data_IF_069307548923
#
_entry.id   IF_069307548923
#
_cell.length_a   1.000
_cell.length_b   1.000
_cell.length_c   1.000
_cell.angle_alpha   90.00
_cell.angle_beta   90.00
_cell.angle_gamma   90.00
#
_symmetry.space_group_name_H-M   'P 1'
#
loop_
_entity.id
_entity.type
_entity.pdbx_description
1 polymer ?
#
# COMPACT_ATOMS: atom_id res chain seq x y z
N UNK A 1 31.77 26.89 -7.61
CA UNK A 1 32.80 25.80 -6.25
C UNK A 1 31.96 24.65 -7.40
N UNK A 2 32.70 23.67 -8.63
CA UNK A 2 32.18 23.21 -9.45
C UNK A 2 32.36 22.08 -9.07
N UNK A 3 30.58 21.44 -8.88
CA UNK A 3 30.52 19.79 -8.89
C UNK A 3 30.44 18.86 -9.62
N UNK A 4 31.27 18.35 -10.02
CA UNK A 4 31.16 16.93 -10.72
C UNK A 4 30.13 16.30 -11.02
N UNK A 5 29.66 16.11 -12.24
CA UNK A 5 29.01 14.93 -12.60
C UNK A 5 29.71 14.14 -12.06
N UNK A 6 29.10 12.90 -11.89
CA UNK A 6 29.41 11.33 -11.39
C UNK A 6 28.69 10.21 -13.10
N UNK A 7 29.54 9.97 -13.60
CA UNK A 7 29.69 9.45 -15.16
C UNK A 7 28.55 8.22 -15.10
N UNK A 8 27.54 7.99 -15.55
CA UNK A 8 27.17 6.86 -15.74
C UNK A 8 27.94 5.62 -16.04
N UNK A 9 27.90 4.44 -15.43
CA UNK A 9 28.74 3.69 -16.10
C UNK A 9 28.45 2.94 -17.55
N UNK A 10 29.04 2.65 -18.50
CA UNK A 10 28.74 2.59 -19.49
C UNK A 10 27.35 1.54 -20.09
N UNK A 11 27.27 1.91 -21.82
CA UNK A 11 26.25 1.27 -22.19
C UNK A 11 26.51 -0.51 -21.93
N UNK A 12 25.53 -1.03 -21.26
CA UNK A 12 25.50 -2.29 -21.20
C UNK A 12 26.02 -3.20 -22.06
N UNK A 13 26.91 -4.03 -22.37
CA UNK A 13 27.26 -5.40 -23.35
C UNK A 13 26.55 -6.73 -23.05
N UNK A 14 25.19 -6.33 -23.83
CA UNK A 14 24.05 -7.60 -23.71
C UNK A 14 25.18 -9.04 -23.73
N UNK A 15 25.90 -8.69 -25.00
CA UNK A 15 26.50 -10.47 -24.97
C UNK A 15 27.72 -11.17 -23.61
N UNK A 16 28.12 -10.15 -22.57
CA UNK A 16 28.41 -10.49 -21.54
C UNK A 16 27.47 -11.16 -20.61
N UNK A 17 26.16 -11.25 -21.18
CA UNK A 17 25.30 -11.41 -19.89
C UNK A 17 24.82 -13.08 -20.16
N UNK A 18 24.91 -13.21 -21.45
CA UNK A 18 24.47 -13.78 -22.30
C UNK A 18 25.77 -15.40 -22.50
N UNK A 19 26.74 -14.86 -22.25
CA UNK A 19 27.88 -15.50 -22.23
C UNK A 19 28.03 -16.55 -20.63
N UNK A 20 27.38 -15.54 -19.42
CA UNK A 20 27.87 -15.71 -17.90
C UNK A 20 26.53 -16.92 -17.83
N UNK A 21 25.08 -16.98 -18.70
CA UNK A 21 24.40 -17.81 -18.28
C UNK A 21 24.77 -18.85 -19.24
N UNK A 22 25.53 -19.37 -20.09
CA UNK A 22 26.18 -19.98 -21.32
C UNK A 22 27.34 -20.81 -20.28
N UNK A 23 28.16 -20.50 -20.05
CA UNK A 23 28.91 -21.21 -18.93
C UNK A 23 28.28 -21.62 -17.41
N UNK A 24 27.05 -21.50 -17.11
CA UNK A 24 26.11 -22.19 -16.11
C UNK A 24 25.13 -23.12 -16.29
N UNK A 25 24.87 -23.51 -17.54
CA UNK A 25 24.60 -24.45 -18.53
C UNK A 25 25.35 -25.81 -18.60
N UNK A 26 26.73 -25.23 -19.20
CA UNK A 26 28.11 -26.19 -19.33
C UNK A 26 28.45 -27.21 -18.52
N UNK A 27 28.24 -26.74 -16.83
CA UNK A 27 28.28 -27.46 -15.77
C UNK A 27 26.98 -28.49 -15.24
N UNK A 28 26.13 -27.99 -15.73
CA UNK A 28 25.04 -29.19 -15.68
C UNK A 28 24.87 -30.18 -17.05
N UNK A 29 25.66 -31.06 -16.94
CA UNK A 29 25.52 -32.20 -18.46
C UNK A 29 24.43 -32.59 -18.76
N UNK A 30 23.58 -32.04 -20.06
CA UNK A 30 23.13 -32.72 -20.97
C UNK A 30 23.34 -32.98 -21.86
N UNK A 31 23.34 -34.79 -21.86
CA UNK A 31 23.36 -35.11 -23.13
C UNK A 31 22.84 -34.61 -24.53
N UNK A 32 23.29 -34.57 -25.52
CA UNK A 32 22.79 -34.06 -27.18
C UNK A 32 22.43 -35.14 -27.29
N UNK A 33 20.64 -35.87 -27.60
CA UNK A 33 20.84 -37.01 -28.61
C UNK A 33 20.01 -36.49 -30.14
N UNK A 34 20.47 -36.32 -31.18
CA UNK A 34 19.92 -36.35 -32.57
C UNK A 34 18.62 -37.24 -32.95
N UNK A 35 17.69 -36.59 -33.22
CA UNK A 35 16.49 -37.43 -34.47
C UNK A 35 15.92 -36.42 -35.01
N UNK A 36 15.46 -36.64 -36.38
CA UNK A 36 15.37 -36.49 -37.39
C UNK A 36 13.43 -36.64 -37.37
N UNK A 37 12.72 -36.00 -38.23
CA UNK A 37 11.93 -35.53 -37.85
C UNK A 37 10.19 -36.27 -38.26
N UNK A 38 9.87 -36.81 -37.17
CA UNK A 38 8.54 -37.69 -38.30
C UNK A 38 7.29 -37.15 -36.94
N UNK A 39 6.38 -36.56 -37.77
CA UNK A 39 5.01 -36.09 -37.65
C UNK A 39 4.75 -37.03 -36.45
N UNK A 40 3.58 -36.46 -35.41
CA UNK A 40 2.19 -37.34 -34.94
C UNK A 40 2.16 -36.10 -34.01
N UNK A 41 0.70 -35.65 -34.16
CA UNK A 41 0.18 -35.01 -32.43
C UNK A 41 -0.44 -35.74 -31.42
N UNK A 42 0.24 -35.30 -30.55
CA UNK A 42 0.06 -35.65 -28.83
C UNK A 42 -0.29 -34.55 -28.12
N UNK A 43 -1.16 -34.48 -27.04
CA UNK A 43 -1.13 -33.35 -26.54
C UNK A 43 -0.09 -32.77 -25.13
N UNK A 44 -0.69 -31.73 -24.96
CA UNK A 44 0.15 -30.47 -24.29
C UNK A 44 0.03 -30.93 -22.44
N UNK A 45 0.88 -31.33 -21.98
CA UNK A 45 0.96 -30.98 -20.51
C UNK A 45 0.63 -29.85 -19.95
N UNK A 46 -0.48 -30.02 -18.97
CA UNK A 46 -0.93 -28.78 -17.93
C UNK A 46 0.01 -29.02 -16.66
N UNK A 47 1.43 -28.36 -16.83
CA UNK A 47 2.28 -28.47 -15.43
C UNK A 47 3.19 -27.34 -16.54
N UNK A 48 3.13 -25.70 -16.56
CA UNK A 48 3.83 -24.85 -17.11
C UNK A 48 5.03 -23.98 -15.50
N UNK A 49 6.21 -24.13 -15.85
CA UNK A 49 7.02 -23.19 -15.35
C UNK A 49 7.04 -21.91 -16.28
N UNK A 50 7.13 -20.97 -15.60
CA UNK A 50 6.56 -19.52 -16.13
C UNK A 50 8.09 -19.28 -16.98
N UNK A 51 7.77 -19.21 -18.29
CA UNK A 51 8.85 -18.58 -19.13
C UNK A 51 8.17 -17.64 -20.39
N UNK A 52 8.67 -16.65 -19.92
CA UNK A 52 8.55 -15.43 -21.04
C UNK A 52 9.45 -15.49 -22.28
N UNK A 53 9.16 -15.77 -23.46
CA UNK A 53 9.47 -15.54 -24.84
C UNK A 53 10.04 -14.59 -25.05
N UNK A 54 10.83 -14.44 -25.80
CA UNK A 54 11.71 -12.89 -26.33
C UNK A 54 12.30 -13.50 -27.75
N UNK A 55 11.67 -12.57 -28.68
CA UNK A 55 12.18 -12.82 -30.31
C UNK A 55 13.61 -11.79 -30.09
N UNK A 56 14.85 -12.74 -30.37
CA UNK A 56 15.86 -11.99 -30.72
C UNK A 56 16.23 -12.17 -32.33
N UNK A 57 16.31 -11.73 -33.08
CA UNK A 57 17.00 -11.60 -34.29
C UNK A 57 18.08 -11.68 -34.53
N UNK A 58 18.83 -12.37 -34.89
CA UNK A 58 20.49 -12.52 -34.68
C UNK A 58 21.21 -11.41 -35.22
N UNK A 59 22.07 -10.87 -34.72
CA UNK A 59 22.75 -9.72 -34.91
C UNK A 59 23.82 -10.95 -35.71
N UNK A 60 24.84 -10.89 -37.02
CA UNK A 60 25.89 -11.34 -37.67
C UNK A 60 26.90 -11.18 -36.67
N UNK A 61 27.81 -12.04 -36.60
CA UNK A 61 29.07 -11.94 -35.45
C UNK A 61 29.39 -12.68 -34.36
N UNK A 62 28.36 -14.24 -34.50
CA UNK A 62 28.85 -15.24 -33.62
C UNK A 62 29.50 -16.37 -34.29
N UNK A 63 30.90 -16.84 -34.65
CA UNK A 63 31.35 -17.51 -34.95
C UNK A 63 30.77 -18.76 -34.72
N UNK A 64 30.61 -19.24 -35.92
CA UNK A 64 30.00 -20.88 -35.82
C UNK A 64 28.57 -20.78 -36.17
N UNK A 65 27.64 -19.25 -36.36
CA UNK A 65 26.33 -19.32 -36.79
C UNK A 65 26.12 -19.26 -37.47
N UNK A 66 26.24 -20.50 -38.82
CA UNK A 66 25.78 -20.14 -39.93
C UNK A 66 24.05 -20.58 -39.56
N UNK A 67 23.33 -20.11 -39.39
CA UNK A 67 21.84 -20.10 -38.88
C UNK A 67 20.69 -19.73 -39.69
N UNK A 68 20.70 -20.27 -41.07
CA UNK A 68 19.40 -19.49 -41.34
C UNK A 68 18.15 -19.68 -40.35
N UNK A 69 17.85 -19.71 -39.38
CA UNK A 69 17.03 -19.69 -38.22
C UNK A 69 16.43 -18.81 -37.17
N UNK A 70 15.55 -18.49 -37.02
CA UNK A 70 15.04 -17.94 -35.73
C UNK A 70 15.80 -18.47 -34.57
N UNK A 71 16.38 -17.81 -33.42
CA UNK A 71 16.71 -18.48 -32.13
C UNK A 71 15.35 -17.74 -30.97
N UNK A 72 14.89 -18.56 -30.63
CA UNK A 72 14.30 -18.63 -29.51
C UNK A 72 14.50 -18.88 -27.94
N UNK A 73 14.60 -17.89 -27.25
CA UNK A 73 15.14 -18.35 -25.75
C UNK A 73 14.29 -17.95 -24.97
N UNK A 74 14.18 -18.37 -23.76
CA UNK A 74 12.62 -17.63 -22.91
C UNK A 74 13.99 -17.26 -21.44
N UNK A 75 13.68 -16.14 -20.94
CA UNK A 75 14.37 -15.10 -20.21
C UNK A 75 13.63 -15.55 -18.36
N UNK A 76 14.76 -15.79 -18.09
CA UNK A 76 13.91 -16.43 -16.56
C UNK A 76 13.42 -15.20 -15.68
N UNK A 77 12.30 -15.90 -15.19
CA UNK A 77 11.44 -14.36 -14.46
C UNK A 77 12.06 -13.28 -13.27
N UNK A 78 12.94 -14.25 -12.80
CA UNK A 78 14.01 -13.84 -11.35
C UNK A 78 14.97 -12.61 -11.90
N UNK A 79 15.01 -12.79 -13.30
CA UNK A 79 15.97 -11.74 -14.04
C UNK A 79 15.33 -10.78 -14.85
N UNK A 80 14.50 -11.09 -15.96
CA UNK A 80 13.53 -10.30 -16.51
C UNK A 80 11.94 -10.23 -16.37
N UNK A 81 11.91 -9.48 -14.92
CA UNK A 81 10.76 -9.59 -13.76
C UNK A 81 9.89 -8.94 -14.09
N UNK A 82 8.42 -8.98 -14.07
CA UNK A 82 7.37 -8.25 -14.01
C UNK A 82 7.02 -7.72 -12.83
N UNK A 83 6.11 -6.99 -12.67
CA UNK A 83 5.58 -6.46 -11.27
C UNK A 83 5.59 -7.35 -10.24
N UNK A 84 4.35 -8.17 -10.72
CA UNK A 84 4.51 -9.20 -9.41
C UNK A 84 6.32 -10.16 -8.87
N UNK A 85 6.64 -10.52 -9.53
CA UNK A 85 7.75 -11.16 -9.63
C UNK A 85 9.24 -10.50 -8.62
N UNK A 86 9.10 -9.05 -9.33
CA UNK A 86 10.06 -7.68 -8.48
C UNK A 86 9.11 -7.41 -7.44
N UNK A 87 8.44 -6.45 -7.39
CA UNK A 87 7.73 -6.06 -6.30
C UNK A 87 6.91 -6.86 -4.79
N UNK A 88 6.17 -7.94 -5.34
CA UNK A 88 5.53 -8.89 -4.81
C UNK A 88 6.64 -10.11 -4.14
N UNK A 89 6.67 -10.65 -5.08
CA UNK A 89 7.60 -11.97 -4.51
C UNK A 89 9.12 -12.12 -4.28
N UNK A 90 9.63 -10.78 -4.86
CA UNK A 90 11.07 -10.07 -4.63
C UNK A 90 11.60 -11.72 -5.13
N UNK A 91 11.32 -12.46 -6.18
CA UNK A 91 11.75 -13.69 -7.09
C UNK A 91 13.51 -13.46 -7.39
N UNK A 92 13.72 -12.50 -7.78
CA UNK A 92 15.20 -12.05 -7.78
C UNK A 92 16.10 -12.19 -6.84
N UNK A 93 15.45 -11.45 -5.43
CA UNK A 93 16.15 -11.81 -4.61
C UNK A 93 16.35 -13.47 -3.60
N UNK A 94 14.86 -14.07 -3.86
CA UNK A 94 14.67 -15.53 -3.29
C UNK A 94 15.47 -16.62 -4.03
N UNK A 95 16.18 -16.50 -5.53
CA UNK A 95 16.49 -17.26 -6.02
C UNK A 95 18.25 -16.47 -6.39
N UNK A 96 18.63 -15.01 -6.15
CA UNK A 96 20.34 -14.65 -5.64
C UNK A 96 20.08 -14.78 -7.61
N UNK A 97 19.37 -14.05 -7.95
CA UNK A 97 19.53 -13.98 -9.55
C UNK A 97 19.77 -12.09 -9.78
N UNK A 98 20.90 -11.94 -10.83
CA UNK A 98 20.55 -10.62 -11.18
C UNK A 98 19.83 -9.89 -11.80
N UNK A 99 18.86 -8.70 -11.58
CA UNK A 99 18.14 -8.31 -12.25
C UNK A 99 18.37 -7.44 -13.08
N UNK A 100 17.83 -7.52 -14.84
CA UNK A 100 17.96 -7.10 -15.32
C UNK A 100 17.18 -5.75 -16.11
N UNK A 101 15.75 -6.24 -15.97
CA UNK A 101 14.90 -5.47 -16.66
C UNK A 101 13.34 -5.83 -15.71
N UNK A 102 12.64 -4.81 -15.29
CA UNK A 102 11.31 -5.17 -14.85
C UNK A 102 9.86 -4.49 -15.75
N UNK A 103 9.33 -5.45 -16.76
CA UNK A 103 8.42 -5.24 -17.06
C UNK A 103 7.08 -4.79 -16.15
N UNK A 104 6.73 -3.67 -16.15
CA UNK A 104 5.80 -2.83 -15.67
C UNK A 104 4.18 -3.74 -15.44
N UNK A 105 3.82 -5.04 -15.61
CA UNK A 105 2.73 -5.65 -16.04
C UNK A 105 2.12 -6.53 -14.71
N UNK A 106 0.44 -6.77 -14.42
CA UNK A 106 0.24 -7.58 -13.19
C UNK A 106 0.60 -6.45 -11.93
N UNK A 107 1.06 -5.52 -11.71
CA UNK A 107 0.73 -4.07 -11.06
C UNK A 107 -0.51 -3.26 -11.39
N UNK A 108 -1.39 -3.59 -11.94
CA UNK A 108 -2.26 -2.86 -12.05
C UNK A 108 -2.88 -2.35 -13.72
N UNK A 109 -3.99 -2.11 -14.10
CA UNK A 109 -4.26 -1.73 -15.55
C UNK A 109 -3.99 -0.28 -15.96
N UNK A 110 -3.72 0.65 -14.82
CA UNK A 110 -3.35 2.33 -15.09
C UNK A 110 -2.28 2.36 -15.55
N UNK A 111 -1.80 3.45 -15.70
CA UNK A 111 -0.46 4.44 -15.72
C UNK A 111 -0.22 4.48 -14.08
N UNK A 112 -1.20 5.04 -13.45
CA UNK A 112 -0.82 5.34 -12.59
C UNK A 112 -0.89 4.43 -11.30
N UNK A 113 -1.34 2.99 -11.02
CA UNK A 113 -0.98 2.09 -10.93
C UNK A 113 0.46 1.31 -10.87
N UNK A 114 0.92 1.43 -11.92
CA UNK A 114 1.96 1.10 -12.56
C UNK A 114 2.87 2.00 -11.76
N UNK A 115 2.92 3.26 -12.22
CA UNK A 115 3.97 4.46 -11.40
C UNK A 115 4.12 4.11 -10.01
N UNK A 116 2.68 4.05 -9.25
CA UNK A 116 2.66 3.70 -7.52
C UNK A 116 3.60 2.60 -6.96
N UNK A 117 3.20 0.95 -7.99
CA UNK A 117 3.83 -0.22 -7.73
C UNK A 117 5.40 0.67 -8.13
N UNK A 118 5.95 1.53 -8.70
CA UNK A 118 7.15 1.75 -8.65
C UNK A 118 7.81 2.94 -7.69
N UNK A 119 6.86 3.39 -6.81
CA UNK A 119 6.82 4.20 -5.74
C UNK A 119 7.51 3.03 -4.51
N UNK A 120 6.45 2.49 -4.37
CA UNK A 120 6.09 1.53 -3.55
C UNK A 120 8.34 0.77 -3.36
N UNK A 121 8.38 0.12 -5.02
CA UNK A 121 9.38 -0.02 -5.05
C UNK A 121 10.51 0.45 -4.71
N UNK A 122 10.41 1.88 -4.54
CA UNK A 122 11.46 3.55 -4.61
C UNK A 122 12.18 2.95 -6.31
N UNK A 123 11.87 2.79 -6.73
CA UNK A 123 12.29 2.88 -8.56
C UNK A 123 11.51 4.50 -9.03
N UNK A 124 10.66 4.55 -8.76
CA UNK A 124 10.04 5.62 -9.50
C UNK A 124 11.00 7.26 -9.11
N UNK A 125 10.77 8.11 -9.97
CA UNK A 125 11.27 9.77 -9.71
C UNK A 125 10.02 10.34 -9.87
N UNK A 126 9.33 11.34 -8.84
CA UNK A 126 8.52 12.33 -9.26
C UNK A 126 9.31 13.69 -9.28
N UNK A 127 8.55 14.63 -9.37
CA UNK A 127 8.68 16.43 -9.20
C UNK A 127 9.53 16.54 -7.88
N UNK A 128 10.13 17.12 -7.09
CA UNK A 128 10.81 17.85 -6.13
C UNK A 128 9.69 17.97 -5.07
N UNK A 129 8.71 18.49 -5.80
CA UNK A 129 7.41 18.83 -5.04
C UNK A 129 6.99 18.05 -4.50
N UNK A 130 6.62 16.67 -4.66
CA UNK A 130 6.36 15.41 -4.66
C UNK A 130 6.52 14.87 -3.22
N UNK A 131 7.82 15.84 -3.29
CA UNK A 131 9.21 15.03 -1.64
C UNK A 131 9.17 15.86 -0.75
N UNK A 132 7.97 16.93 -1.08
CA UNK A 132 7.75 18.47 0.24
C UNK A 132 6.61 18.52 0.74
N UNK A 133 6.21 17.56 1.28
CA UNK A 133 4.61 18.33 1.41
C UNK A 133 4.86 19.01 3.34
N UNK A 134 4.06 19.95 2.66
CA UNK A 134 4.08 20.56 4.29
C UNK A 134 3.73 19.99 5.86
N UNK A 135 3.06 19.10 5.70
CA UNK A 135 2.58 18.42 6.85
C UNK A 135 1.82 17.21 6.56
N UNK A 136 1.99 16.17 7.89
CA UNK A 136 2.23 14.66 7.26
C UNK A 136 1.43 13.94 8.53
N UNK A 137 0.35 12.98 7.94
CA UNK A 137 -0.34 12.16 8.70
C UNK A 137 0.13 10.83 8.86
N UNK A 138 0.75 9.84 9.70
CA UNK A 138 1.01 8.59 9.61
C UNK A 138 -0.55 7.31 10.73
N UNK A 139 -0.69 6.23 10.51
CA UNK A 139 -1.13 5.98 11.09
C UNK A 139 -0.78 4.35 11.34
N UNK A 140 -1.37 3.31 12.09
CA UNK A 140 -1.33 1.97 11.74
C UNK A 140 -2.34 1.44 11.54
N UNK A 141 -1.99 -0.39 11.14
CA UNK A 141 -2.73 -1.13 10.81
C UNK A 141 -2.95 -2.24 11.60
N UNK A 142 -3.93 -2.44 12.12
CA UNK A 142 -4.57 -3.71 12.86
C UNK A 142 -4.66 -5.24 11.75
N UNK A 143 -3.81 -6.07 11.75
CA UNK A 143 -3.79 -6.89 10.53
C UNK A 143 -4.83 -8.27 11.10
N UNK A 144 -5.37 -8.70 10.23
CA UNK A 144 -6.04 -10.42 10.60
C UNK A 144 -4.96 -11.46 10.65
N UNK A 145 -4.89 -12.22 11.95
CA UNK A 145 -3.86 -13.53 11.60
C UNK A 145 -4.33 -14.24 10.80
N UNK A 146 -2.99 -14.69 10.25
CA UNK A 146 -3.52 -15.65 8.99
C UNK A 146 -3.78 -17.14 9.64
N UNK A 147 -4.81 -18.18 8.65
CA UNK A 147 -4.84 -19.17 9.59
C UNK A 147 -3.82 -20.50 9.20
N UNK A 148 -3.67 -21.38 10.35
CA UNK A 148 -2.17 -22.01 10.26
C UNK A 148 -2.63 -22.73 8.85
N UNK A 149 -0.94 -22.90 8.70
CA UNK A 149 -0.60 -23.47 7.45
C UNK A 149 -1.52 -22.99 6.14
N UNK A 150 -1.54 -21.64 5.93
CA UNK A 150 -1.88 -20.70 4.90
C UNK A 150 -0.81 -21.05 3.84
N UNK A 151 0.43 -20.67 3.84
CA UNK A 151 1.18 -20.49 2.95
C UNK A 151 1.55 -22.26 2.33
N UNK A 152 0.89 -23.30 3.11
CA UNK A 152 0.95 -24.52 2.50
C UNK A 152 -0.34 -25.40 2.29
N UNK A 153 -1.02 -24.11 1.93
CA UNK A 153 -2.51 -25.08 1.09
C UNK A 153 -2.06 -25.02 0.01
N UNK A 154 -3.10 -26.12 -0.44
CA UNK A 154 -3.00 -26.38 -2.14
C UNK A 154 -4.05 -25.86 -2.57
N UNK A 155 -3.82 -25.56 -4.33
CA UNK A 155 -4.38 -25.09 -5.18
C UNK A 155 -6.23 -25.25 -4.79
N UNK A 156 -6.66 -26.34 -4.15
CA UNK A 156 -7.94 -26.77 -3.94
C UNK A 156 -8.69 -25.96 -2.98
N UNK A 157 -7.80 -25.60 -2.01
CA UNK A 157 -8.19 -24.66 -1.10
C UNK A 157 -8.32 -23.24 -1.46
N UNK A 158 -8.27 -22.91 -2.91
CA UNK A 158 -8.12 -21.23 -3.44
C UNK A 158 -9.08 -20.39 -3.10
N UNK A 159 -10.11 -20.87 -2.71
CA UNK A 159 -11.68 -19.95 -2.34
C UNK A 159 -11.54 -19.73 -0.94
N UNK A 160 -11.16 -20.57 -0.51
CA UNK A 160 -11.08 -20.63 1.43
C UNK A 160 -10.14 -19.83 1.83
N UNK A 161 -8.94 -19.80 0.95
CA UNK A 161 -8.07 -17.91 1.52
C UNK A 161 -8.53 -17.07 0.44
N UNK A 162 -9.46 -17.16 -0.33
CA UNK A 162 -9.94 -15.96 -0.94
C UNK A 162 -11.17 -15.64 -0.24
N UNK A 163 -11.92 -16.08 0.47
CA UNK A 163 -12.93 -16.18 2.02
C UNK A 163 -12.35 -15.77 3.04
N UNK A 164 -10.97 -15.70 3.29
CA UNK A 164 -10.63 -14.95 4.45
C UNK A 164 -9.35 -13.74 3.63
N UNK A 165 -9.48 -13.65 2.61
CA UNK A 165 -8.24 -12.52 2.19
C UNK A 165 -9.39 -11.31 1.84
N UNK A 166 -10.85 -11.94 1.80
CA UNK A 166 -11.25 -10.17 1.34
C UNK A 166 -11.98 -9.79 2.52
N UNK A 167 -12.25 -10.13 3.89
CA UNK A 167 -12.61 -9.31 4.70
C UNK A 167 -11.80 -9.32 5.84
N UNK A 168 -10.16 -9.80 5.50
CA UNK A 168 -9.05 -9.45 6.00
C UNK A 168 -8.65 -8.20 5.60
N UNK A 169 -8.77 -7.73 4.01
CA UNK A 169 -8.22 -6.73 3.47
C UNK A 169 -9.53 -5.62 3.91
N UNK A 170 -10.74 -5.61 3.62
CA UNK A 170 -11.59 -4.84 4.10
C UNK A 170 -11.65 -4.56 5.51
N UNK A 171 -11.09 -5.40 6.71
CA UNK A 171 -10.99 -4.43 8.16
C UNK A 171 -10.06 -3.65 7.95
N UNK A 172 -8.68 -4.10 7.13
CA UNK A 172 -7.39 -2.85 6.94
C UNK A 172 -8.13 -1.67 6.38
N UNK A 173 -8.76 -1.63 5.52
CA UNK A 173 -9.36 -0.45 4.61
C UNK A 173 -10.71 0.49 5.51
N UNK A 174 -11.41 -0.18 6.31
CA UNK A 174 -12.21 0.27 7.65
C UNK A 174 -11.62 0.93 8.25
N UNK A 175 -9.99 0.58 9.04
CA UNK A 175 -9.63 1.57 9.42
C UNK A 175 -8.88 2.60 8.66
N UNK A 176 -8.42 2.08 7.29
CA UNK A 176 -7.94 3.49 6.67
C UNK A 176 -9.12 4.64 6.18
N UNK A 177 -10.20 4.20 6.38
CA UNK A 177 -11.42 4.74 6.26
C UNK A 177 -10.95 5.60 7.01
N UNK A 178 -11.25 6.03 8.15
CA UNK A 178 -10.76 7.41 9.22
C UNK A 178 -9.83 7.78 9.36
N UNK A 179 -8.23 6.90 9.14
CA UNK A 179 -7.60 7.89 8.82
C UNK A 179 -7.66 8.63 7.42
N UNK A 180 -8.40 8.40 6.29
CA UNK A 180 -8.77 9.57 5.30
C UNK A 180 -9.51 10.23 5.76
N UNK A 181 -11.22 10.43 6.58
CA UNK A 181 -11.42 11.09 7.11
C UNK A 181 -10.63 12.30 7.68
N UNK A 182 -10.07 11.66 8.92
CA UNK A 182 -8.89 12.49 9.55
C UNK A 182 -8.16 13.49 8.66
N UNK A 183 -7.22 12.63 7.70
CA UNK A 183 -6.24 13.60 6.91
C UNK A 183 -6.79 14.98 6.51
N UNK A 184 -7.87 14.42 5.68
CA UNK A 184 -8.77 15.29 4.88
C UNK A 184 -9.58 16.56 6.34
N UNK A 185 -10.05 16.42 7.40
CA UNK A 185 -10.45 17.20 8.12
C UNK A 185 -9.12 18.29 8.92
N UNK A 186 -7.93 17.67 9.11
CA UNK A 186 -6.72 18.33 9.83
C UNK A 186 -6.06 18.77 8.44
N UNK A 187 -6.08 18.88 7.24
CA UNK A 187 -5.57 19.42 5.90
C UNK A 187 -3.87 18.96 6.22
N UNK A 188 -3.49 17.32 5.59
CA UNK A 188 -2.92 16.71 6.01
C UNK A 188 -2.48 15.30 4.92
N UNK A 189 -1.23 15.83 3.99
CA UNK A 189 -0.88 14.88 3.09
C UNK A 189 -0.83 12.95 4.16
N UNK A 190 -1.47 12.50 3.76
CA UNK A 190 -1.58 10.62 4.52
C UNK A 190 -0.76 9.73 3.85
N UNK A 191 0.47 9.54 4.70
CA UNK A 191 1.06 8.48 4.48
C UNK A 191 0.81 7.35 4.88
N UNK A 192 0.30 6.23 3.93
CA UNK A 192 -0.64 4.88 3.54
C UNK A 192 0.48 4.46 4.75
N UNK A 193 -0.20 3.50 5.20
CA UNK A 193 0.92 2.35 5.93
C UNK A 193 0.82 1.05 5.01
N UNK A 194 1.60 -0.27 5.36
CA UNK A 194 1.55 -1.39 4.45
C UNK A 194 0.59 -2.00 4.73
N UNK A 195 -0.46 -2.34 4.05
CA UNK A 195 -1.67 -3.18 3.70
C UNK A 195 -1.02 -4.10 3.43
N UNK A 196 -1.72 -5.31 4.19
CA UNK A 196 -1.14 -6.72 3.91
C UNK A 196 -1.87 -7.65 3.26
N UNK A 197 -1.37 -8.34 2.01
CA UNK A 197 -2.50 -9.07 1.21
C UNK A 197 -1.93 -10.92 1.63
N UNK A 198 -2.97 -11.22 1.37
CA UNK A 198 -3.26 -12.44 1.77
C UNK A 198 -3.63 -13.38 0.17
N UNK A 199 -4.14 -12.38 -1.04
CA UNK A 199 -3.94 -13.20 -1.53
C UNK A 199 -3.41 -12.00 -2.88
N UNK A 200 -3.09 -12.30 -4.34
CA UNK A 200 -3.01 -12.01 -5.29
C UNK A 200 -3.87 -11.50 -6.00
N UNK A 201 -3.93 -10.20 -6.27
CA UNK A 201 -5.06 -9.27 -7.09
C UNK A 201 -4.43 -9.67 -8.60
N UNK A 202 -5.34 -10.29 -9.31
CA UNK A 202 -5.40 -10.82 -10.96
C UNK A 202 -6.55 -10.31 -11.41
N UNK A 203 -5.99 -9.88 -13.10
CA UNK A 203 -6.83 -9.97 -13.75
C UNK A 203 -7.90 -11.39 -14.57
N UNK A 204 -7.00 -12.42 -14.36
CA UNK A 204 -7.75 -13.61 -14.65
C UNK A 204 -7.20 -14.03 -12.62
N UNK A 205 -7.67 -15.81 -13.11
CA UNK A 205 -7.58 -16.71 -12.09
C UNK A 205 -6.23 -16.71 -11.20
N UNK A 206 -6.42 -16.88 -9.91
CA UNK A 206 -5.41 -17.32 -9.38
C UNK A 206 -5.33 -18.90 -8.68
N UNK A 207 -3.91 -18.80 -8.66
CA UNK A 207 -4.28 -20.50 -8.00
C UNK A 207 -3.50 -20.53 -6.46
N UNK A 208 -4.03 -21.03 -5.69
CA UNK A 208 -3.83 -20.77 -4.01
C UNK A 208 -3.00 -19.20 -4.08
N UNK A 209 -4.37 -18.93 -4.20
CA UNK A 209 -3.92 -16.90 -4.18
C UNK A 209 -2.91 -16.37 -4.71
N UNK A 210 -2.12 -17.19 -5.78
CA UNK A 210 -0.77 -17.05 -6.78
C UNK A 210 -1.00 -16.83 -8.16
N UNK A 211 0.06 -15.69 -8.72
CA UNK A 211 -0.54 -15.44 -10.51
C UNK A 211 0.04 -16.65 -11.09
N UNK A 212 -0.45 -17.34 -11.96
CA UNK A 212 -0.01 -18.12 -13.09
C UNK A 212 0.69 -19.65 -11.80
N UNK A 213 -0.15 -19.89 -10.87
CA UNK A 213 0.53 -21.07 -10.06
C UNK A 213 2.08 -21.15 -9.33
N UNK A 214 2.85 -19.88 -9.83
CA UNK A 214 4.12 -19.55 -9.11
C UNK A 214 4.03 -20.06 -7.45
N UNK A 215 5.12 -20.43 -6.78
CA UNK A 215 4.75 -20.94 -5.19
C UNK A 215 6.35 -20.32 -4.73
N UNK A 216 6.57 -19.16 -4.91
CA UNK A 216 7.58 -18.59 -4.12
C UNK A 216 7.01 -17.28 -3.27
N UNK A 217 5.89 -16.85 -3.51
CA UNK A 217 5.16 -15.58 -2.40
C UNK A 217 4.98 -16.47 -1.80
N UNK A 218 4.87 -15.64 -0.76
CA UNK A 218 4.81 -15.95 1.00
C UNK A 218 4.08 -14.52 1.47
N UNK A 219 2.72 -15.24 1.94
CA UNK A 219 1.80 -14.07 2.45
C UNK A 219 1.76 -14.31 4.22
N UNK A 220 1.82 -13.29 4.55
CA UNK A 220 1.15 -12.31 3.99
C UNK A 220 2.69 -11.37 3.14
N UNK A 221 1.67 -10.56 2.13
CA UNK A 221 3.09 -9.93 1.18
C UNK A 221 2.84 -8.47 1.50
N UNK A 222 3.11 -7.01 1.40
CA UNK A 222 3.13 -5.86 1.45
C UNK A 222 2.22 -5.70 0.19
N UNK A 223 0.87 -5.23 0.62
CA UNK A 223 0.17 -5.47 -1.00
C UNK A 223 0.27 -4.37 -1.29
N UNK A 224 0.52 -4.05 -3.01
CA UNK A 224 0.58 -2.94 -4.08
C UNK A 224 -0.41 -1.85 -3.61
N UNK A 225 -0.93 -0.72 -3.38
CA UNK A 225 -1.77 0.30 -3.30
C UNK A 225 -2.90 -0.23 -3.81
N UNK A 226 -2.35 -0.52 -5.77
CA UNK A 226 -3.55 -0.98 -6.66
C UNK A 226 -4.46 -2.03 -6.54
N UNK A 227 -3.82 -2.65 -5.14
CA UNK A 227 -4.94 -3.66 -4.96
C UNK A 227 -6.32 -3.40 -3.98
N UNK A 228 -5.82 -2.44 -3.21
CA UNK A 228 -6.56 -1.82 -1.81
C UNK A 228 -7.55 -0.79 -2.45
N UNK A 229 -6.73 0.28 -3.47
CA UNK A 229 -7.47 0.72 -3.87
C UNK A 229 -7.62 1.12 -5.59
N UNK A 230 -8.14 1.81 -6.30
CA UNK A 230 -8.20 2.07 -7.18
C UNK A 230 -6.99 3.26 -7.40
N UNK A 231 -6.11 3.47 -7.39
CA UNK A 231 -5.11 4.05 -7.53
C UNK A 231 -4.83 5.41 -8.63
N UNK A 232 -5.63 5.30 -9.92
CA UNK A 232 -5.76 6.21 -10.76
C UNK A 232 -6.81 7.10 -10.27
N UNK A 233 -7.44 7.01 -9.63
CA UNK A 233 -8.59 7.79 -8.73
C UNK A 233 -8.62 8.19 -7.33
N UNK A 234 -7.97 7.56 -6.81
CA UNK A 234 -7.23 8.61 -5.47
C UNK A 234 -5.84 9.00 -5.81
N UNK A 235 -5.28 9.12 -6.77
CA UNK A 235 -4.11 9.76 -7.04
C UNK A 235 -4.14 11.14 -8.04
N UNK A 236 -5.46 11.03 -8.74
CA UNK A 236 -5.66 12.15 -9.92
C UNK A 236 -6.80 13.25 -8.31
N UNK A 237 -6.73 12.77 -7.22
CA UNK A 237 -7.78 13.75 -6.30
C UNK A 237 -9.36 13.40 -6.59
N UNK A 238 -9.70 12.41 -6.69
CA UNK A 238 -11.19 12.06 -6.82
C UNK A 238 -11.79 11.57 -5.69
N UNK A 239 -10.76 11.41 -4.38
CA UNK A 239 -11.49 11.57 -2.56
C UNK A 239 -11.63 13.14 -2.31
N UNK A 240 -12.37 13.46 -2.95
CA UNK A 240 -12.71 14.98 -2.55
C UNK A 240 -13.80 15.19 -2.22
N UNK A 241 -14.53 16.30 -1.11
CA UNK A 241 -15.85 16.66 -0.80
C UNK A 241 -16.30 18.21 -0.60
N UNK A 242 -17.21 18.17 -0.61
CA UNK A 242 -17.83 19.56 -0.87
C UNK A 242 -17.71 20.52 0.31
N UNK A 243 -16.57 21.71 0.94
CA UNK A 243 -16.15 22.28 1.91
C UNK A 243 -17.64 23.62 1.45
N UNK A 244 -18.42 23.70 2.63
CA UNK A 244 -19.68 24.86 2.61
C UNK A 244 -18.97 25.77 3.03
N UNK A 245 -17.49 25.95 3.17
CA UNK A 245 -16.66 27.07 4.09
C UNK A 245 -15.83 28.09 2.71
N UNK A 246 -15.65 29.13 3.14
CA UNK A 246 -15.10 30.24 2.64
C UNK A 246 -13.72 29.78 3.33
N UNK A 247 -12.12 29.31 2.47
CA UNK A 247 -11.32 29.06 3.43
C UNK A 247 -10.55 30.53 3.74
N UNK A 248 -10.41 30.48 5.35
CA UNK A 248 -9.66 31.72 5.53
C UNK A 248 -7.87 32.06 5.55
N UNK A 249 -7.25 30.93 4.96
CA UNK A 249 -5.87 30.84 4.53
C UNK A 249 -5.29 30.45 3.78
N UNK A 250 -6.04 30.40 2.56
CA UNK A 250 -5.60 29.80 1.29
C UNK A 250 -6.34 31.80 0.36
N UNK A 251 -4.77 32.01 0.00
CA UNK A 251 -4.36 33.30 -0.64
C UNK A 251 -5.73 34.04 -1.49
N UNK A 252 -6.45 34.36 -1.23
CA UNK A 252 -7.64 34.83 -2.09
C UNK A 252 -7.25 35.23 -3.69
N UNK A 253 -7.32 34.76 -4.45
CA UNK A 253 -7.27 34.91 -5.80
C UNK A 253 -9.03 35.26 -6.21
N UNK A 254 -8.68 36.67 -6.43
CA UNK A 254 -10.17 37.48 -6.73
C UNK A 254 -10.89 37.04 -8.31
N UNK A 255 -11.02 35.81 -8.29
CA UNK A 255 -11.97 35.51 -9.48
C UNK A 255 -12.70 34.37 -9.42
N UNK A 256 -13.53 34.45 -8.79
CA UNK A 256 -14.58 33.27 -9.27
C UNK A 256 -15.89 33.56 -7.87
N UNK A 257 -17.19 33.45 -8.32
CA UNK A 257 -18.23 33.99 -7.56
C UNK A 257 -18.48 32.19 -7.16
N UNK A 258 -18.52 32.40 -5.67
CA UNK A 258 -19.35 31.60 -4.81
C UNK A 258 -19.70 29.86 -4.62
N UNK A 259 -18.80 29.56 -5.55
CA UNK A 259 -18.38 27.81 -6.02
C UNK A 259 -18.25 27.25 -4.69
N UNK A 260 -18.36 26.03 -3.95
CA UNK A 260 -18.47 25.25 -2.98
C UNK A 260 -16.52 25.17 -2.82
N UNK A 261 -15.95 25.42 -2.05
CA UNK A 261 -14.78 25.00 -1.95
C UNK A 261 -14.44 23.43 -1.71
N UNK A 262 -12.90 22.54 -2.41
CA UNK A 262 -13.30 20.97 -2.20
C UNK A 262 -11.99 20.96 -0.99
N UNK A 263 -11.93 19.92 -0.62
CA UNK A 263 -11.25 19.29 0.28
C UNK A 263 -10.84 17.93 -0.57
N UNK A 264 -9.93 17.70 -0.51
CA UNK A 264 -8.77 17.02 -1.36
C UNK A 264 -8.18 15.86 -0.26
N UNK A 265 -8.19 14.74 -0.50
CA UNK A 265 -7.48 13.79 0.47
C UNK A 265 -6.47 13.71 -0.79
N UNK A 266 -4.71 13.98 0.20
CA UNK A 266 -3.64 13.79 -0.78
C UNK A 266 -3.08 12.92 0.24
N UNK A 267 -2.26 11.97 -0.42
CA UNK A 267 -1.78 10.47 -0.08
C UNK A 267 -0.26 10.16 -0.54
N UNK A 268 0.44 9.49 0.30
CA UNK A 268 1.37 8.73 -0.01
C UNK A 268 1.94 7.66 0.09
N UNK A 269 2.67 6.77 -0.46
CA UNK A 269 3.26 5.62 -0.11
C UNK A 269 3.54 5.07 1.10
N UNK A 270 3.80 3.96 1.88
CA UNK A 270 4.56 3.71 3.34
C UNK A 270 6.14 3.65 2.76
N UNK A 271 6.55 3.81 1.90
CA UNK A 271 7.82 4.61 1.43
C UNK A 271 8.50 5.61 1.21
N UNK A 272 7.66 6.37 1.48
CA UNK A 272 7.53 8.13 1.57
C UNK A 272 8.72 8.23 2.52
N UNK A 273 8.42 8.34 3.45
CA UNK A 273 8.90 8.49 4.62
C UNK A 273 10.56 8.21 4.88
N UNK A 274 10.64 6.70 4.02
CA UNK A 274 12.05 6.06 4.13
C UNK A 274 13.01 6.88 2.93
N UNK A 275 12.40 7.58 1.89
CA UNK A 275 12.63 7.72 0.65
C UNK A 275 13.80 8.44 0.74
N UNK A 276 15.12 8.55 0.26
CA UNK A 276 16.21 9.74 0.44
C UNK A 276 16.12 11.25 -0.36
N UNK A 277 15.10 11.04 -0.87
CA UNK A 277 14.39 12.28 -1.73
C UNK A 277 13.50 12.77 -1.08
N UNK A 278 12.87 12.24 -0.14
CA UNK A 278 11.53 13.06 0.86
C UNK A 278 12.80 14.07 1.92
N UNK A 279 12.04 14.73 2.00
CA UNK A 279 12.42 16.20 2.98
C UNK A 279 13.07 16.04 4.07
N UNK A 280 14.30 16.44 4.34
CA UNK A 280 15.24 15.85 5.75
C UNK A 280 14.21 16.16 6.64
N UNK A 281 13.41 17.64 6.76
CA UNK A 281 13.17 17.59 7.90
C UNK A 281 11.60 17.09 7.89
N UNK A 282 10.90 16.30 7.41
CA UNK A 282 10.22 15.29 7.52
C UNK A 282 10.40 13.88 7.80
N UNK A 283 11.45 13.23 6.71
CA UNK A 283 12.35 12.02 6.98
C UNK A 283 13.06 11.61 8.55
N UNK A 284 13.04 13.15 9.08
CA UNK A 284 14.11 13.22 10.42
C UNK A 284 13.05 13.40 11.82
N UNK A 285 11.92 14.08 11.21
CA UNK A 285 11.12 14.71 12.04
C UNK A 285 10.73 13.22 13.49
N UNK A 286 10.74 13.73 14.28
CA UNK A 286 9.92 13.15 16.05
C UNK A 286 8.90 13.10 15.35
N UNK A 287 7.40 12.35 15.24
CA UNK A 287 6.52 12.03 14.96
C UNK A 287 5.40 12.91 16.84
N UNK A 288 4.62 13.88 16.59
CA UNK A 288 3.40 14.08 17.43
C UNK A 288 3.07 12.89 17.50
N UNK A 289 2.05 12.38 18.55
CA UNK A 289 1.59 11.21 19.28
C UNK A 289 -0.16 11.73 19.24
N UNK A 290 -0.89 11.44 18.50
CA UNK A 290 -2.17 11.92 19.11
C UNK A 290 -3.46 10.70 19.62
N UNK A 291 -3.65 10.70 20.41
CA UNK A 291 -4.35 9.53 21.37
C UNK A 291 -6.18 10.36 21.81
N UNK A 292 -6.77 9.61 22.08
CA UNK A 292 -7.78 10.08 23.46
C UNK A 292 -7.25 8.71 24.49
N UNK A 293 -7.50 9.58 25.60
CA UNK A 293 -7.29 9.06 26.71
C UNK A 293 -8.76 8.20 27.03
N UNK A 294 -7.65 6.96 27.58
CA UNK A 294 -8.65 5.58 27.93
C UNK A 294 -9.26 6.43 29.65
N UNK A 295 -10.43 6.23 29.19
CA UNK A 295 -11.19 6.64 30.45
C UNK A 295 -11.40 5.12 30.93
N UNK A 296 -11.49 4.14 30.32
CA UNK A 296 -11.34 2.92 30.88
C UNK A 296 -9.85 2.83 31.28
N UNK A 297 -9.60 2.96 33.02
CA UNK A 297 -8.28 2.95 33.72
C UNK A 297 -7.93 1.46 33.77
N UNK A 298 -6.61 1.65 33.20
CA UNK A 298 -5.36 0.55 34.25
C UNK A 298 -6.36 -0.26 35.28
N UNK A 299 -6.98 -1.61 34.27
CA UNK A 299 -7.94 -2.30 35.01
C UNK A 299 -7.26 -3.74 34.38
N UNK A 300 -6.04 -3.81 33.86
CA UNK A 300 -5.14 -4.96 34.02
C UNK A 300 -4.38 -4.85 34.80
N UNK A 301 -4.13 -4.10 35.91
CA UNK A 301 -3.77 -4.13 37.19
C UNK A 301 -4.49 -3.81 38.18
N UNK A 302 -4.67 -5.10 39.67
CA UNK A 302 -5.54 -5.04 40.73
C UNK A 302 -6.71 -5.75 40.62
N UNK A 303 -6.59 -7.00 40.30
CA UNK A 303 -7.58 -7.77 40.49
C UNK A 303 -6.76 -8.29 42.28
N UNK A 304 -7.19 -7.22 43.21
CA UNK A 304 -7.32 -7.67 44.75
C UNK A 304 -7.96 -6.69 45.68
N UNK A 305 -9.28 -6.93 45.83
CA UNK A 305 -10.06 -6.53 47.19
C UNK A 305 -11.24 -5.52 46.99
N UNK A 306 -12.56 -6.17 47.06
CA UNK A 306 -13.02 -5.99 47.88
C UNK A 306 -14.50 -4.77 47.96
N UNK A 307 -15.10 -4.89 47.38
CA UNK A 307 -16.49 -4.58 47.20
C UNK A 307 -17.07 -3.27 48.34
N UNK A 308 -17.76 -2.50 47.63
CA UNK A 308 -18.95 -2.14 48.25
C UNK A 308 -20.06 -0.81 47.73
N UNK A 309 -21.08 -0.88 47.47
CA UNK A 309 -22.07 0.21 46.91
C UNK A 309 -21.88 1.59 47.30
N UNK A 310 -22.20 2.51 46.14
CA UNK A 310 -23.51 3.28 46.21
C UNK A 310 -23.71 4.09 45.17
N UNK A 311 -25.53 4.85 45.02
CA UNK A 311 -26.04 5.71 44.20
C UNK A 311 -25.00 6.94 44.52
N UNK A 312 -25.34 8.03 43.04
CA UNK A 312 -25.67 9.27 42.82
C UNK A 312 -25.79 10.08 41.87
N UNK A 313 -26.79 10.30 41.86
CA UNK A 313 -27.45 11.38 40.61
C UNK A 313 -26.40 12.88 40.67
N UNK A 314 -26.11 13.29 39.20
CA UNK A 314 -25.81 14.68 39.30
C UNK A 314 -25.31 15.13 37.92
N UNK A 315 -26.50 15.90 36.94
CA UNK A 315 -26.03 17.04 36.34
C UNK A 315 -25.31 18.24 36.73
N UNK A 316 -24.08 18.63 36.36
CA UNK A 316 -23.33 19.28 36.03
C UNK A 316 -22.23 19.86 35.05
N UNK A 317 -22.31 21.03 34.57
CA UNK A 317 -21.22 22.06 34.07
C UNK A 317 -20.05 20.95 33.12
N UNK A 318 -19.85 21.86 31.95
CA UNK A 318 -18.79 21.77 30.92
C UNK A 318 -17.32 22.65 31.46
N UNK A 319 -16.31 21.42 32.11
CA UNK A 319 -14.85 21.75 32.72
C UNK A 319 -14.25 21.40 31.62
N UNK A 320 -13.14 22.66 31.05
CA UNK A 320 -12.89 22.14 29.83
C UNK A 320 -11.12 22.07 30.60
N UNK A 321 -11.00 20.73 30.94
CA UNK A 321 -9.64 21.34 32.03
C UNK A 321 -8.62 19.81 30.60
N UNK A 322 -7.92 20.75 30.19
CA UNK A 322 -6.61 20.24 29.39
C UNK A 322 -5.33 19.66 31.17
N UNK A 323 -5.05 18.63 31.12
CA UNK A 323 -3.62 18.45 32.37
C UNK A 323 -2.44 18.40 31.63
N UNK A 324 -1.65 19.72 31.66
CA UNK A 324 -0.27 19.61 31.67
C UNK A 324 0.19 18.51 32.97
N UNK A 325 0.70 17.35 32.59
CA UNK A 325 1.61 16.87 33.38
C UNK A 325 2.92 17.21 33.01
N UNK A 326 3.37 18.12 34.17
CA UNK A 326 4.73 18.72 34.31
C UNK A 326 5.07 18.44 35.02
N UNK A 327 6.49 17.50 35.13
CA UNK A 327 7.39 17.17 35.65
C UNK A 327 8.80 17.58 35.58
N UNK A 328 9.23 18.42 36.56
CA UNK A 328 10.43 18.54 36.60
C UNK A 328 11.65 18.02 36.70
N UNK A 329 12.43 17.75 36.45
CA UNK A 329 13.51 16.40 36.50
C UNK A 329 14.45 16.12 35.51
N UNK A 330 15.55 17.13 35.46
CA UNK A 330 16.73 16.74 34.30
C UNK A 330 17.11 15.60 34.58
N UNK A 331 17.13 14.79 33.51
CA UNK A 331 18.44 14.29 33.05
C UNK A 331 17.93 12.81 32.14
N UNK A 332 17.95 12.75 31.02
CA UNK A 332 18.21 11.59 29.88
C UNK A 332 18.18 11.96 28.70
N UNK A 333 18.95 11.77 27.58
CA UNK A 333 18.49 11.81 25.85
C UNK A 333 17.39 10.64 25.72
N UNK A 334 16.17 10.82 25.94
CA UNK A 334 15.38 10.01 25.02
C UNK A 334 14.27 11.60 24.17
N UNK A 335 14.53 11.47 23.15
CA UNK A 335 13.69 11.89 22.41
C UNK A 335 12.20 11.84 22.91
N UNK A 336 11.92 13.15 23.19
CA UNK A 336 10.72 13.14 24.08
C UNK A 336 9.93 13.15 22.76
N UNK A 337 8.74 11.95 22.59
CA UNK A 337 7.36 12.00 21.88
C UNK A 337 6.66 13.07 22.18
N UNK A 338 6.34 13.75 21.30
CA UNK A 338 5.19 14.90 21.97
C UNK A 338 4.17 14.33 21.79
N UNK A 339 3.06 14.42 23.18
CA UNK A 339 2.06 13.84 23.15
C UNK A 339 0.66 14.72 22.65
N UNK A 340 -0.84 14.79 22.54
CA UNK A 340 -1.84 15.37 22.05
C UNK A 340 -2.97 13.99 22.51
N UNK A 341 -3.14 14.57 23.75
CA UNK A 341 -4.41 13.71 24.46
C UNK A 341 -5.90 14.25 24.55
N UNK A 342 -6.66 13.71 23.81
CA UNK A 342 -7.98 14.51 23.72
C UNK A 342 -8.75 13.27 24.33
N UNK A 343 -9.52 14.36 25.57
CA UNK A 343 -10.27 13.62 26.44
C UNK A 343 -11.50 12.59 26.05
N UNK A 344 -12.32 13.14 24.68
CA UNK A 344 -12.68 12.38 24.01
C UNK A 344 -12.47 12.20 22.37
N UNK A 345 -13.57 11.63 21.78
CA UNK A 345 -13.15 12.02 20.07
C UNK A 345 -13.70 13.04 19.73
N UNK A 346 -13.50 13.85 18.94
CA UNK A 346 -13.81 15.06 18.24
C UNK A 346 -14.15 14.84 16.80
N UNK A 347 -14.88 16.01 16.04
CA UNK A 347 -15.41 16.25 14.87
C UNK A 347 -14.15 16.67 14.18
N UNK A 348 -14.31 16.63 12.60
CA UNK A 348 -13.45 17.17 11.90
C UNK A 348 -13.24 19.03 12.56
N UNK A 349 -14.29 19.53 12.27
CA UNK A 349 -14.25 20.82 13.01
C UNK A 349 -13.49 21.38 14.40
N UNK A 350 -13.79 20.29 15.09
CA UNK A 350 -13.11 20.09 16.71
C UNK A 350 -11.55 20.22 16.41
N UNK A 351 -11.29 19.44 15.80
CA UNK A 351 -9.91 18.67 15.43
C UNK A 351 -9.46 20.01 14.69
N UNK A 352 -9.80 20.36 13.80
CA UNK A 352 -9.12 21.59 13.18
C UNK A 352 -8.91 22.72 13.87
N UNK A 353 -9.77 23.50 14.49
CA UNK A 353 -9.49 24.24 15.79
C UNK A 353 -8.17 23.56 16.55
N UNK A 354 -8.50 22.71 17.16
CA UNK A 354 -7.27 22.35 18.14
C UNK A 354 -5.81 22.57 17.19
N UNK A 355 -6.07 21.78 15.99
CA UNK A 355 -5.02 21.86 15.52
C UNK A 355 -4.12 22.99 14.88
N UNK A 356 -5.04 23.87 14.49
CA UNK A 356 -4.67 25.66 14.19
C UNK A 356 -4.55 26.18 15.27
N UNK A 357 -4.08 25.85 16.63
CA UNK A 357 -3.83 26.81 17.43
C UNK A 357 -2.20 26.47 17.15
N UNK A 358 -1.72 27.81 17.77
CA UNK A 358 -0.22 28.04 17.55
C UNK A 358 0.66 26.98 18.49
N UNK A 359 0.62 26.42 19.20
CA UNK A 359 1.02 25.47 20.05
C UNK A 359 1.28 24.16 19.17
N UNK A 360 0.41 24.03 17.80
CA UNK A 360 0.40 22.45 16.98
C UNK A 360 0.95 22.96 15.95
N UNK A 361 0.80 24.02 15.47
CA UNK A 361 1.45 24.53 13.77
C UNK A 361 2.39 23.90 13.49
N UNK A 362 3.54 23.90 14.09
CA UNK A 362 4.70 23.12 14.25
C UNK A 362 4.77 21.79 13.89
N UNK A 363 3.78 21.11 14.29
CA UNK A 363 3.90 19.66 14.07
C UNK A 363 3.78 19.39 12.48
N UNK A 364 5.07 18.98 12.14
CA UNK A 364 5.36 18.23 10.52
C UNK A 364 4.54 16.95 10.71
N UNK A 365 5.20 16.10 11.41
CA UNK A 365 4.25 15.05 11.20
C UNK A 365 3.77 14.21 12.73
N UNK A 366 2.39 14.03 12.65
CA UNK A 366 1.20 13.68 13.34
C UNK A 366 1.23 12.45 13.15
N UNK A 367 1.25 11.19 14.00
CA UNK A 367 1.52 9.92 14.00
C UNK A 367 -0.40 9.83 14.95
N UNK A 368 -1.09 8.97 14.49
CA UNK A 368 -2.39 8.59 14.84
C UNK A 368 -2.96 6.73 15.07
N UNK A 369 -2.48 6.46 15.84
CA UNK A 369 -2.26 5.08 16.10
C UNK A 369 -3.49 4.30 15.64
N UNK A 370 -4.80 5.11 16.28
CA UNK A 370 -5.95 4.85 16.29
C UNK A 370 -7.03 5.59 15.61
N UNK A 371 -7.11 5.98 14.17
CA UNK A 371 -7.70 7.29 13.96
C UNK A 371 -9.22 7.39 14.15
N UNK A 372 -9.79 5.94 13.95
CA UNK A 372 -11.48 5.80 14.61
C UNK A 372 -11.44 6.12 16.01
N UNK A 373 -10.54 6.43 17.12
CA UNK A 373 -10.93 6.52 18.05
C UNK A 373 -10.56 7.90 18.27
N UNK A 374 -9.85 8.72 17.21
CA UNK A 374 -9.58 10.42 17.67
C UNK A 374 -11.00 11.02 17.02
N UNK A 375 -11.35 10.54 15.54
CA UNK A 375 -12.53 11.43 15.09
C UNK A 375 -13.82 10.66 15.46
N UNK A 376 -14.46 11.56 15.80
CA UNK A 376 -16.28 10.99 15.71
C UNK A 376 -16.71 11.43 14.25
N UNK A 377 -16.38 11.93 13.30
CA UNK A 377 -17.35 12.37 12.36
C UNK A 377 -16.74 13.50 11.65
N UNK A 378 -17.60 14.10 10.48
CA UNK A 378 -17.33 15.01 9.68
C UNK A 378 -18.65 15.78 10.72
N UNK A 379 -18.42 17.25 11.08
CA UNK A 379 -19.69 17.41 11.42
C UNK A 379 -20.94 18.39 10.93
N UNK A 380 -20.58 18.27 9.80
CA UNK A 380 -21.86 18.49 8.55
C UNK A 380 -22.04 16.94 7.73
N UNK A 381 -23.38 16.84 8.46
CA UNK A 381 -23.77 15.13 7.59
C UNK A 381 -23.63 14.98 6.19
N UNK A 382 -24.05 16.26 5.53
CA UNK A 382 -23.90 16.24 3.84
C UNK A 382 -22.65 15.79 3.70
N UNK A 383 -21.56 16.63 3.92
CA UNK A 383 -20.23 16.42 3.77
C UNK A 383 -19.72 15.23 3.94
N UNK A 384 -20.04 14.07 5.41
CA UNK A 384 -19.89 12.90 5.24
C UNK A 384 -20.71 11.85 4.19
N UNK A 385 -21.90 12.42 3.94
CA UNK A 385 -22.26 11.42 2.79
C UNK A 385 -21.90 11.30 1.75
N UNK A 386 -21.24 12.54 1.25
CA UNK A 386 -20.14 12.92 0.49
C UNK A 386 -19.03 12.12 0.30
N UNK A 387 -18.44 11.98 1.72
CA UNK A 387 -16.99 11.12 1.76
C UNK A 387 -17.60 9.56 1.67
N UNK A 388 -18.52 9.22 2.04
CA UNK A 388 -18.82 7.86 1.85
C UNK A 388 -19.12 7.60 0.69
N UNK A 389 -19.33 8.17 -0.16
CA UNK A 389 -19.95 7.97 -1.74
C UNK A 389 -18.47 8.21 -1.89
N UNK A 390 -17.21 9.04 -2.18
CA UNK A 390 -16.43 9.03 -2.27
C UNK A 390 -15.51 8.10 -1.92
N UNK A 391 -15.26 7.67 -0.79
CA UNK A 391 -14.35 6.66 -0.43
C UNK A 391 -14.79 4.91 -1.34
N UNK A 392 -15.72 4.68 -1.32
CA UNK A 392 -15.95 3.89 -2.06
C UNK A 392 -16.10 3.60 -3.51
N UNK A 393 -16.07 5.07 -4.22
CA UNK A 393 -15.40 4.84 -5.52
C UNK A 393 -14.20 5.04 -5.92
N UNK A 394 -13.23 5.42 -4.52
CA UNK A 394 -12.03 5.35 -4.88
C UNK A 394 -11.22 3.77 -4.14
N UNK A 395 -11.89 2.80 -3.42
CA UNK A 395 -11.57 1.71 -2.99
C UNK A 395 -11.53 0.42 -4.44
N UNK A 396 -10.73 -0.35 -4.51
CA UNK A 396 -10.50 -1.16 -5.12
C UNK A 396 -11.72 -2.12 -5.40
N UNK A 397 -12.08 -3.11 -6.90
CA UNK A 397 -12.70 -4.02 -6.87
C UNK A 397 -11.47 -5.55 -7.01
N UNK A 398 -11.93 -6.45 -6.29
CA UNK A 398 -11.11 -7.53 -6.33
C UNK A 398 -11.57 -8.18 -7.72
N UNK A 399 -10.80 -9.19 -8.24
CA UNK A 399 -10.69 -10.53 -8.79
C UNK A 399 -10.68 -11.61 -8.25
N UNK A 400 -10.82 -12.78 -7.91
CA UNK A 400 -10.44 -14.23 -8.17
C UNK A 400 -10.83 -15.14 -8.04
N UNK A 401 -12.25 -15.27 -8.74
CA UNK A 401 -12.72 -16.16 -9.33
C UNK A 401 -12.27 -16.47 -11.01
N UNK A 402 -12.22 -17.56 -11.51
CA UNK A 402 -12.95 -17.83 -12.99
C UNK A 402 -14.15 -17.94 -13.01
N UNK A 403 -14.26 -17.47 -14.34
CA UNK A 403 -15.61 -17.47 -14.58
C UNK A 403 -16.58 -19.33 -14.05
N UNK A 404 -15.44 -20.04 -14.40
CA UNK A 404 -16.23 -21.57 -13.93
C UNK A 404 -16.19 -21.65 -12.25
N UNK A 405 -15.34 -21.08 -11.40
CA UNK A 405 -15.63 -20.85 -10.35
C UNK A 405 -16.82 -20.19 -9.71
N UNK A 406 -16.83 -19.73 -10.35
CA UNK A 406 -17.69 -18.00 -10.26
C UNK A 406 -19.31 -18.73 -10.13
N UNK A 407 -19.51 -19.06 -11.43
CA UNK A 407 -20.70 -20.17 -11.67
C UNK A 407 -20.64 -21.39 -10.72
N UNK A 408 -20.05 -21.74 -10.73
CA UNK A 408 -19.95 -23.22 -9.02
C UNK A 408 -20.29 -22.81 -8.14
N UNK A 409 -19.44 -21.57 -7.75
CA UNK A 409 -20.09 -21.64 -6.25
C UNK A 409 -21.11 -19.93 -5.99
N UNK A 410 -21.87 -19.82 -6.95
CA UNK A 410 -22.83 -18.78 -7.18
C UNK A 410 -21.99 -17.45 -6.81
N UNK A 411 -20.88 -17.25 -7.07
CA UNK A 411 -19.97 -16.14 -6.51
C UNK A 411 -20.10 -15.19 -7.73
N UNK A 412 -19.81 -13.71 -7.59
CA UNK A 412 -19.67 -13.32 -8.55
C UNK A 412 -17.93 -12.60 -8.79
N UNK A 413 -17.29 -12.80 -10.01
CA UNK A 413 -15.91 -12.75 -10.70
C UNK A 413 -15.37 -11.89 -10.05
N UNK A 414 -16.11 -10.84 -9.69
CA UNK A 414 -15.59 -9.37 -9.02
C UNK A 414 -16.30 -8.92 -7.54
N UNK A 415 -15.46 -8.88 -7.04
CA UNK A 415 -15.85 -8.56 -5.51
C UNK A 415 -15.58 -7.47 -5.24
N UNK A 416 -16.19 -6.57 -4.55
CA UNK A 416 -16.20 -4.66 -4.37
C UNK A 416 -15.51 -5.09 -2.93
N UNK A 417 -14.34 -4.37 -1.94
CA UNK A 417 -14.10 -4.74 -1.17
C UNK A 417 -14.98 -3.37 -0.18
N UNK A 418 -15.26 -3.47 0.86
CA UNK A 418 -16.26 -3.11 1.77
C UNK A 418 -15.20 -1.99 2.63
N UNK A 419 -14.94 -0.72 2.31
CA UNK A 419 -14.56 0.63 3.09
C UNK A 419 -14.79 0.73 4.04
N UNK A 420 -16.38 0.98 4.05
CA UNK A 420 -17.12 1.47 5.00
C UNK A 420 -17.12 0.64 6.74
N UNK A 421 -16.69 1.15 7.55
CA UNK A 421 -17.24 0.56 8.60
C UNK A 421 -18.69 0.20 8.90
N UNK A 422 -18.65 -1.33 9.78
CA UNK A 422 -20.14 -1.64 9.69
C UNK A 422 -21.34 -0.81 10.16
N UNK A 423 -20.71 0.01 11.24
CA UNK A 423 -21.82 1.55 11.73
C UNK A 423 -22.31 2.09 10.34
N UNK A 424 -21.81 2.18 9.12
CA UNK A 424 -21.91 2.75 8.63
C UNK A 424 -22.21 2.41 6.74
N UNK A 425 -22.47 0.85 6.89
CA UNK A 425 -22.84 0.37 5.57
C UNK A 425 -23.97 0.49 5.51
#
# INVERSE_FOLDING_TARGET
>A
MELRAASLPAVYDLRAALAAHEQQQVDGGIRRTRHAPKRLGVPWPLGGTLRHMYLAAGAPGVAGAEADGVVISCLPVSSFSHTYAFATSRLHELRQHPLYEVHWVWGGKSLESKRQCMRDAMVFTDPPEYYNPHRVMTFDLEHQEMPPGYNTWPSSRTSEMVDFSLPALSAQLQQAYWALALAMAINRTLVLPKFRCYCAKNWFATSACRINSERDTVFPFPCPLSHVFRAKLLLSGELKVADPRPHPHLGSSPSIQGGPTWRVADVREPSFLSNPRTDESLRFATPSLLRVRNNLGDADDVMSGGSTSSSRTGWSSIDNSLSHSGSDGVSGSGDDVREIVLDRPRTDRELQELLLAPEYDTVRVLHVPRPAAVISGFADALMWQQYDTAVQRVTATWCCHSTREASLHGGSRRERLQPLPPSRQ
#
